data_IF_294950200932
#
_entry.id   IF_294950200932
#
_cell.length_a   1.000
_cell.length_b   1.000
_cell.length_c   1.000
_cell.angle_alpha   90.00
_cell.angle_beta   90.00
_cell.angle_gamma   90.00
#
_symmetry.space_group_name_H-M   'P 1'
#
loop_
_entity.id
_entity.type
_entity.pdbx_description
1 polymer ?
#
# COMPACT_ATOMS: atom_id res chain seq x y z
N UNK A 1 2.95 -15.80 -3.71
CA UNK A 1 3.48 -15.54 -4.61
C UNK A 1 3.81 -14.04 -4.56
N UNK A 2 4.69 -13.53 -5.06
CA UNK A 2 4.83 -11.87 -4.69
C UNK A 2 5.84 -11.02 -6.03
N UNK A 3 5.70 -10.05 -5.91
CA UNK A 3 6.37 -9.27 -7.11
C UNK A 3 6.94 -8.24 -6.32
N UNK A 4 7.98 -8.08 -6.70
CA UNK A 4 8.91 -6.80 -5.95
C UNK A 4 8.55 -5.54 -6.85
N UNK A 5 8.74 -4.58 -5.84
CA UNK A 5 8.45 -3.25 -6.82
C UNK A 5 9.83 -2.48 -7.05
N UNK A 6 9.50 -1.59 -7.98
CA UNK A 6 10.78 -0.81 -8.51
C UNK A 6 10.52 0.14 -7.46
N UNK A 7 11.25 1.30 -6.99
CA UNK A 7 11.39 2.58 -6.17
C UNK A 7 9.99 3.48 -7.24
N UNK A 8 10.37 3.77 -8.61
CA UNK A 8 8.81 4.42 -8.73
C UNK A 8 7.13 3.75 -8.98
N UNK A 9 7.35 2.30 -8.87
CA UNK A 9 5.71 1.51 -8.46
C UNK A 9 5.47 1.76 -7.16
N UNK A 10 7.11 1.74 -5.81
CA UNK A 10 6.47 2.10 -4.74
C UNK A 10 6.13 3.32 -4.31
N UNK A 11 6.51 4.28 -5.14
CA UNK A 11 5.76 5.88 -5.15
C UNK A 11 4.34 5.91 -5.36
N UNK A 12 4.15 5.20 -6.38
CA UNK A 12 2.95 5.09 -7.00
C UNK A 12 2.10 4.27 -6.42
N UNK A 13 1.97 3.25 -5.82
CA UNK A 13 1.49 2.69 -4.41
C UNK A 13 1.06 3.67 -3.05
N UNK A 14 2.18 4.32 -2.84
CA UNK A 14 2.45 5.28 -1.59
C UNK A 14 1.55 6.18 -1.96
N UNK A 15 1.53 6.93 -3.19
CA UNK A 15 1.01 8.56 -3.59
C UNK A 15 -0.95 8.26 -4.05
N UNK A 16 -1.35 6.36 -4.28
CA UNK A 16 -2.56 6.37 -4.75
C UNK A 16 -3.56 7.14 -4.35
N UNK A 17 -3.74 7.30 -2.75
CA UNK A 17 -4.11 7.83 -1.57
C UNK A 17 -4.70 9.23 -3.01
N UNK A 18 -4.12 9.88 -3.60
CA UNK A 18 -4.07 11.39 -4.27
C UNK A 18 -5.23 11.06 -5.57
N UNK A 19 -5.16 10.04 -5.78
CA UNK A 19 -6.18 9.40 -7.19
C UNK A 19 -7.27 8.69 -6.92
N UNK A 20 -7.68 8.74 -5.65
CA UNK A 20 -9.09 8.02 -5.10
C UNK A 20 -8.68 6.76 -4.69
N UNK A 21 -7.23 6.23 -4.96
CA UNK A 21 -7.64 4.77 -4.76
C UNK A 21 -7.06 4.23 -3.22
N UNK A 22 -8.07 3.43 -2.86
CA UNK A 22 -8.10 3.07 -1.77
C UNK A 22 -7.26 2.17 -1.17
N UNK A 23 -6.07 2.02 -0.21
CA UNK A 23 -5.07 1.38 0.90
C UNK A 23 -3.84 0.83 -0.92
N UNK A 24 -3.80 1.87 -1.24
CA UNK A 24 -2.95 1.83 -2.83
C UNK A 24 -2.68 0.73 -3.65
N UNK A 25 -3.79 0.33 -4.12
CA UNK A 25 -4.39 -0.77 -4.68
C UNK A 25 -4.55 -0.51 -5.75
N UNK A 26 -3.41 0.10 -6.53
CA UNK A 26 -3.25 0.25 -8.27
C UNK A 26 -3.77 -0.77 -8.88
N UNK A 27 -4.96 0.04 -9.97
CA UNK A 27 -5.69 -0.94 -10.96
C UNK A 27 -4.97 -2.02 -11.76
N UNK A 28 -3.65 -1.59 -11.54
CA UNK A 28 -2.73 -2.66 -13.02
C UNK A 28 -2.58 -3.79 -11.99
N UNK A 29 -2.45 -3.74 -10.42
CA UNK A 29 -2.19 -5.12 -9.91
C UNK A 29 -3.81 -5.96 -9.22
N UNK A 30 -4.27 -6.32 -10.33
CA UNK A 30 -5.46 -7.08 -10.32
C UNK A 30 -5.80 -7.58 -9.01
N UNK A 31 -4.25 -8.45 -8.35
CA UNK A 31 -4.72 -9.31 -7.30
C UNK A 31 -4.24 -8.86 -6.19
N UNK A 32 -3.93 -7.50 -5.92
CA UNK A 32 -3.68 -6.95 -5.06
C UNK A 32 -4.91 -6.65 -3.84
N UNK A 33 -5.34 -7.43 -3.06
CA UNK A 33 -6.10 -7.57 -2.62
C UNK A 33 -6.18 -7.31 -0.49
N UNK A 34 -6.38 -6.18 -0.05
CA UNK A 34 -5.89 -5.75 1.21
C UNK A 34 -6.90 -5.63 1.86
N UNK A 35 -7.29 -5.41 3.20
CA UNK A 35 -8.29 -4.83 4.64
C UNK A 35 -7.18 -4.55 5.44
N UNK A 36 -7.31 -3.35 6.14
CA UNK A 36 -6.53 -2.83 7.20
C UNK A 36 -7.67 -1.94 7.89
N UNK A 37 -7.50 -1.78 8.79
CA UNK A 37 -8.55 -0.91 9.57
C UNK A 37 -8.17 0.31 10.57
N UNK A 38 -8.81 1.38 10.56
CA UNK A 38 -8.59 2.43 11.31
C UNK A 38 -8.67 3.67 10.13
N UNK A 39 -8.48 5.14 10.44
CA UNK A 39 -9.34 5.77 9.62
C UNK A 39 -7.82 7.01 8.95
N UNK A 40 -6.54 6.59 9.82
CA UNK A 40 -5.25 7.65 8.99
C UNK A 40 -5.07 6.44 7.69
N UNK A 41 -5.01 7.32 6.73
CA UNK A 41 -4.11 6.63 5.32
C UNK A 41 -2.94 5.69 5.43
N UNK A 42 -3.44 4.60 4.72
CA UNK A 42 -2.06 3.42 4.75
C UNK A 42 -2.30 2.58 3.60
N UNK A 43 -1.49 1.65 3.50
CA UNK A 43 -1.18 0.84 2.38
C UNK A 43 -0.76 -0.98 3.78
N UNK A 44 -0.33 -1.77 2.95
CA UNK A 44 -0.16 -2.60 3.71
C UNK A 44 0.93 -3.82 2.58
N UNK A 45 2.29 -4.14 2.39
CA UNK A 45 3.32 -4.88 1.83
C UNK A 45 4.22 -5.62 2.81
N UNK A 46 4.32 -6.60 1.49
CA UNK A 46 5.34 -7.80 2.04
C UNK A 46 6.80 -7.20 1.69
N UNK A 47 7.60 -7.24 2.86
CA UNK A 47 9.44 -6.99 2.69
C UNK A 47 10.12 -8.25 2.55
N UNK A 48 10.53 -8.17 1.88
CA UNK A 48 11.48 -9.81 1.41
C UNK A 48 13.18 -9.30 1.73
N UNK A 49 13.68 -9.53 2.68
CA UNK A 49 14.91 -8.65 2.70
C UNK A 49 15.33 -7.36 2.77
N UNK A 50 15.17 -6.76 1.92
CA UNK A 50 15.44 -5.19 1.34
C UNK A 50 14.86 -4.79 0.60
N UNK A 51 13.65 -5.64 -0.29
CA UNK A 51 12.77 -5.29 -1.61
C UNK A 51 11.56 -5.49 -0.84
N UNK A 52 10.56 -4.62 -1.35
CA UNK A 52 9.53 -4.08 -1.07
C UNK A 52 8.55 -4.51 -2.41
N UNK A 53 7.48 -5.67 -2.03
CA UNK A 53 6.80 -6.54 -2.86
C UNK A 53 5.26 -6.85 -2.63
N UNK A 54 4.62 -6.82 -3.25
CA UNK A 54 2.64 -6.41 -3.58
C UNK A 54 2.48 -8.07 -3.24
N UNK A 55 1.97 -8.56 -2.17
CA UNK A 55 1.72 -10.16 -2.31
C UNK A 55 0.62 -10.49 -3.26
N UNK A 56 0.85 -11.58 -3.56
CA UNK A 56 -0.60 -12.28 -4.63
C UNK A 56 -0.84 -13.70 -4.31
N UNK A 57 -2.25 -13.46 -4.12
CA UNK A 57 -2.74 -15.14 -3.63
C UNK A 57 -3.17 -14.34 -2.29
N UNK A 58 -3.00 -15.57 -1.61
CA UNK A 58 -3.18 -15.78 -0.24
C UNK A 58 -1.67 -14.96 0.44
N UNK A 59 -1.17 -14.91 -0.20
CA UNK A 59 0.31 -14.58 0.60
C UNK A 59 0.21 -13.11 1.39
N UNK A 60 0.88 -13.42 2.70
CA UNK A 60 0.11 -12.18 3.94
C UNK A 60 0.94 -10.79 3.67
N UNK A 61 0.92 -9.96 4.01
CA UNK A 61 1.88 -8.50 3.58
C UNK A 61 2.50 -8.76 5.40
N UNK A 62 3.98 -8.01 5.54
CA UNK A 62 4.19 -7.79 7.30
C UNK A 62 4.34 -6.55 7.43
N UNK A 63 4.19 -5.68 6.88
CA UNK A 63 4.34 -4.31 7.25
C UNK A 63 2.89 -3.46 6.56
N UNK A 64 2.67 -2.56 7.66
CA UNK A 64 1.77 -1.73 7.71
C UNK A 64 2.08 -0.54 7.09
N UNK A 65 2.02 0.28 6.08
CA UNK A 65 3.12 1.42 5.86
C UNK A 65 2.41 2.66 5.95
N UNK A 66 1.93 3.47 7.03
CA UNK A 66 1.18 4.90 7.59
C UNK A 66 1.18 6.12 6.93
N UNK A 67 0.87 6.64 5.99
CA UNK A 67 1.21 7.60 5.24
C UNK A 67 1.32 8.80 6.16
N UNK A 68 1.62 10.19 6.22
CA UNK A 68 1.58 11.71 6.93
C UNK A 68 0.05 11.75 6.67
N UNK A 69 -0.05 11.98 8.07
CA UNK A 69 -1.23 12.66 8.20
C UNK A 69 -1.30 14.11 8.33
N UNK A 70 -2.12 14.98 7.27
CA UNK A 70 -1.78 16.23 6.59
C UNK A 70 -2.35 16.92 8.25
N UNK A 71 -2.85 17.92 8.08
CA UNK A 71 -2.90 18.84 8.92
C UNK A 71 -4.58 18.63 9.58
N UNK A 72 -4.67 18.26 10.72
CA UNK A 72 -5.90 17.86 11.46
C UNK A 72 -6.97 19.16 11.72
N UNK A 73 -7.49 19.57 10.61
CA UNK A 73 -8.48 20.66 10.76
C UNK A 73 -9.50 20.11 11.28
N UNK A 74 -9.40 20.38 12.94
CA UNK A 74 -10.73 20.24 13.76
C UNK A 74 -12.01 21.56 12.99
N UNK A 75 -12.81 21.56 13.44
CA UNK A 75 -13.94 22.19 13.04
C UNK A 75 -13.81 23.88 14.20
#
# INVERSE_FOLDING_TARGET
AWEKLTEARLEEVLTAYKADIPLGMIREENDFRISVAGAQEKTALLRIGNDWCIPKGITPTTHIIKLPIGEIRQP
#
